data_IF_756474805771
#
_entry.id   IF_756474805771
#
_cell.length_a   1.000
_cell.length_b   1.000
_cell.length_c   1.000
_cell.angle_alpha   90.00
_cell.angle_beta   90.00
_cell.angle_gamma   90.00
#
_symmetry.space_group_name_H-M   'P 1'
#
loop_
_entity.id
_entity.type
_entity.pdbx_description
1 polymer ?
#
# COMPACT_ATOMS: atom_id res chain seq x y z
N UNK A 1 -4.79 -16.07 22.18
CA UNK A 1 -5.72 -14.87 20.70
C UNK A 1 -6.23 -14.34 22.83
N UNK A 2 -5.61 -13.13 22.66
CA UNK A 2 -6.64 -12.20 23.57
C UNK A 2 -7.64 -11.21 23.30
N UNK A 3 -8.95 -10.88 23.99
CA UNK A 3 -9.89 -10.94 23.48
C UNK A 3 -9.78 -9.17 22.79
N UNK A 4 -9.27 -9.40 21.70
CA UNK A 4 -10.34 -8.69 20.28
C UNK A 4 -11.26 -7.98 21.07
N UNK A 5 -11.05 -6.65 21.61
CA UNK A 5 -12.09 -5.35 21.79
C UNK A 5 -12.75 -4.87 20.83
N UNK A 6 -14.06 -4.41 20.41
CA UNK A 6 -14.44 -3.62 19.41
C UNK A 6 -13.43 -2.41 18.83
N UNK A 7 -13.15 -1.93 17.78
CA UNK A 7 -12.69 -0.63 17.20
C UNK A 7 -13.44 0.49 18.06
N UNK A 8 -12.77 1.07 19.04
CA UNK A 8 -13.49 2.50 19.80
C UNK A 8 -13.95 3.22 18.58
N UNK A 9 -15.31 3.49 19.32
CA UNK A 9 -16.01 4.15 18.42
C UNK A 9 -15.56 5.51 18.40
N UNK A 10 -15.15 5.95 16.75
CA UNK A 10 -14.66 6.75 15.89
C UNK A 10 -15.40 7.73 15.54
N UNK A 11 -14.99 8.91 15.06
CA UNK A 11 -16.16 9.47 14.48
C UNK A 11 -15.81 8.92 12.76
N UNK A 12 -14.73 8.33 12.60
CA UNK A 12 -14.21 7.90 11.21
C UNK A 12 -15.00 6.15 11.09
N UNK A 13 -16.24 5.86 12.02
CA UNK A 13 -16.31 4.20 12.35
C UNK A 13 -17.77 4.45 11.70
N UNK A 14 -18.39 3.93 10.66
CA UNK A 14 -19.80 2.90 10.97
C UNK A 14 -19.76 1.54 11.06
N UNK A 15 -21.00 1.22 11.82
CA UNK A 15 -20.84 -0.26 12.15
C UNK A 15 -19.65 -0.87 12.35
N UNK A 16 -19.13 -0.24 13.10
CA UNK A 16 -17.79 -1.17 13.21
C UNK A 16 -16.62 -1.25 12.20
N UNK A 17 -16.91 -0.70 11.21
CA UNK A 17 -16.14 -0.56 9.76
C UNK A 17 -15.48 1.03 10.17
N UNK A 18 -14.34 1.52 9.05
CA UNK A 18 -13.71 2.70 8.83
C UNK A 18 -14.64 3.32 7.73
N UNK A 19 -14.87 4.72 8.00
CA UNK A 19 -15.61 5.56 7.24
C UNK A 19 -14.97 7.06 7.03
N UNK A 20 -14.12 7.19 6.22
CA UNK A 20 -13.59 8.55 6.09
C UNK A 20 -14.87 9.79 5.68
N UNK A 21 -14.65 10.65 6.39
CA UNK A 21 -15.89 11.42 5.46
C UNK A 21 -15.86 12.33 4.27
N UNK A 22 -14.29 11.45 3.60
CA UNK A 22 -14.70 11.80 2.03
C UNK A 22 -15.02 10.84 1.32
N UNK A 23 -15.89 9.50 1.98
CA UNK A 23 -16.25 8.80 1.29
C UNK A 23 -17.68 9.35 0.96
N UNK A 24 -18.76 9.19 0.04
CA UNK A 24 -20.14 10.00 -0.24
C UNK A 24 -21.17 8.81 0.63
N UNK A 25 -20.57 7.60 0.73
CA UNK A 25 -21.11 6.67 1.02
C UNK A 25 -20.27 5.50 2.06
N UNK A 26 -20.76 5.35 3.31
CA UNK A 26 -19.90 4.10 4.12
C UNK A 26 -19.88 2.69 3.16
N UNK A 27 -19.02 2.13 3.49
CA UNK A 27 -18.59 1.06 2.42
C UNK A 27 -19.36 0.21 3.31
N UNK A 28 -20.12 -0.72 2.42
CA UNK A 28 -21.33 -2.37 2.71
C UNK A 28 -20.98 -3.03 1.83
N UNK A 29 -21.45 -4.51 1.96
CA UNK A 29 -21.21 -5.60 1.44
C UNK A 29 -22.48 -6.54 1.69
N UNK A 30 -23.22 -7.73 0.99
CA UNK A 30 -24.24 -8.56 1.33
C UNK A 30 -23.48 -9.46 2.45
N UNK A 31 -22.06 -9.52 2.52
CA UNK A 31 -21.59 -10.30 3.06
C UNK A 31 -21.38 -10.18 4.84
N UNK A 32 -21.32 -8.77 5.19
CA UNK A 32 -21.28 -7.78 6.51
C UNK A 32 -22.92 -7.11 6.63
N UNK A 33 -23.87 -7.85 6.64
CA UNK A 33 -25.39 -7.29 6.98
C UNK A 33 -25.39 -6.15 8.13
N UNK A 34 -25.87 -4.75 7.75
CA UNK A 34 -26.04 -3.81 8.86
C UNK A 34 -26.37 -3.98 10.36
N UNK A 35 -27.28 -4.95 10.48
CA UNK A 35 -27.91 -5.44 11.83
C UNK A 35 -26.78 -6.79 12.23
N UNK A 36 -26.17 -6.69 11.61
CA UNK A 36 -24.83 -8.19 12.72
C UNK A 36 -23.59 -7.38 13.00
N UNK A 37 -23.92 -7.89 14.60
CA UNK A 37 -22.58 -7.66 15.53
C UNK A 37 -21.53 -8.45 15.08
N UNK A 38 -19.92 -7.31 15.27
CA UNK A 38 -19.24 -8.00 14.76
C UNK A 38 -18.73 -9.26 16.02
N UNK A 39 -19.12 -9.67 17.12
CA UNK A 39 -19.37 -10.97 17.64
C UNK A 39 -19.85 -12.02 16.64
N UNK A 40 -20.77 -11.46 16.41
CA UNK A 40 -22.05 -12.87 15.07
C UNK A 40 -21.07 -12.82 13.85
N UNK A 41 -20.47 -11.82 13.52
CA UNK A 41 -19.40 -11.79 12.63
C UNK A 41 -18.52 -13.07 12.63
N UNK A 42 -17.54 -12.68 13.81
CA UNK A 42 -16.44 -13.56 14.27
C UNK A 42 -17.16 -15.01 14.68
N UNK A 43 -17.83 -15.21 14.84
CA UNK A 43 -18.45 -16.57 14.79
C UNK A 43 -18.76 -17.04 13.47
N UNK A 44 -18.99 -16.50 13.02
CA UNK A 44 -19.30 -17.17 11.11
C UNK A 44 -18.59 -17.16 10.20
N UNK A 45 -18.08 -15.91 10.16
CA UNK A 45 -16.80 -16.40 9.27
C UNK A 45 -15.65 -17.52 9.68
N UNK A 46 -15.37 -18.06 10.58
CA UNK A 46 -14.21 -19.31 10.88
C UNK A 46 -15.29 -20.63 10.36
N UNK A 47 -16.89 -20.08 10.20
CA UNK A 47 -17.60 -21.27 9.98
C UNK A 47 -17.43 -21.83 8.13
N UNK A 48 -16.57 -20.90 7.43
CA UNK A 48 -16.62 -20.89 6.08
C UNK A 48 -15.73 -22.07 5.58
N UNK A 49 -15.52 -22.64 4.64
CA UNK A 49 -14.37 -24.08 4.30
C UNK A 49 -13.26 -23.02 3.71
N UNK A 50 -13.61 -21.95 3.47
CA UNK A 50 -12.28 -21.56 2.74
C UNK A 50 -11.19 -20.20 3.89
N UNK A 51 -12.16 -20.43 5.20
CA UNK A 51 -11.32 -19.61 6.59
C UNK A 51 -10.15 -20.57 6.50
N UNK A 52 -8.88 -19.75 6.31
CA UNK A 52 -7.21 -20.52 7.07
C UNK A 52 -6.91 -21.23 5.03
N UNK A 53 -7.84 -21.20 4.53
CA UNK A 53 -7.80 -21.91 3.23
C UNK A 53 -6.20 -21.62 2.36
N UNK A 54 -5.95 -20.16 2.09
CA UNK A 54 -5.09 -19.51 1.22
C UNK A 54 -4.34 -18.24 2.19
N UNK A 55 -3.65 -17.69 1.72
CA UNK A 55 -2.97 -16.55 1.95
C UNK A 55 -3.98 -15.34 2.27
N UNK A 56 -4.95 -15.41 1.06
CA UNK A 56 -6.02 -14.29 0.97
C UNK A 56 -7.00 -14.25 1.96
N UNK A 57 -7.45 -15.92 2.49
CA UNK A 57 -8.06 -16.30 3.62
C UNK A 57 -7.66 -15.76 5.01
N UNK A 58 -6.05 -16.07 5.42
CA UNK A 58 -5.43 -15.11 6.55
C UNK A 58 -5.23 -13.56 6.20
N UNK A 59 -5.16 -13.13 5.02
CA UNK A 59 -5.34 -11.43 5.24
C UNK A 59 -6.26 -10.85 5.12
N UNK A 60 -7.87 -11.65 4.79
CA UNK A 60 -9.29 -11.19 5.12
C UNK A 60 -8.92 -11.38 7.05
N UNK A 61 -8.75 -12.36 7.29
CA UNK A 61 -8.88 -12.79 8.87
C UNK A 61 -8.49 -11.53 9.61
N UNK A 62 -6.80 -11.05 9.56
CA UNK A 62 -6.33 -10.68 10.07
C UNK A 62 -6.63 -9.17 9.96
N UNK A 63 -7.39 -8.68 8.98
CA UNK A 63 -7.56 -7.64 8.90
C UNK A 63 -9.46 -6.48 8.77
N UNK A 64 -10.47 -8.29 8.70
CA UNK A 64 -11.85 -7.59 8.73
C UNK A 64 -12.82 -7.02 9.87
N UNK A 65 -12.02 -7.54 11.24
CA UNK A 65 -12.37 -6.60 12.09
C UNK A 65 -11.88 -5.58 12.51
N UNK A 66 -10.25 -5.35 12.26
CA UNK A 66 -9.65 -4.20 13.19
C UNK A 66 -9.49 -3.11 11.77
N UNK A 67 -9.60 -3.49 10.46
CA UNK A 67 -8.95 -2.61 9.42
C UNK A 67 -9.70 -2.09 7.99
N UNK A 68 -11.13 -2.92 7.80
CA UNK A 68 -11.91 -2.98 7.34
C UNK A 68 -12.63 -1.65 6.56
N UNK A 69 -13.19 -1.11 6.06
CA UNK A 69 -12.22 -1.71 4.15
C UNK A 69 -11.16 -1.65 4.18
N UNK A 70 -10.29 -1.94 3.35
CA UNK A 70 -8.75 -2.08 3.72
C UNK A 70 -8.10 -0.82 2.33
N UNK A 71 -7.26 -0.58 2.56
CA UNK A 71 -6.64 0.69 1.62
C UNK A 71 -5.70 1.61 2.27
N UNK A 72 -4.99 2.88 1.23
CA UNK A 72 -4.32 3.73 1.38
C UNK A 72 -4.82 4.68 1.99
N UNK A 73 -4.41 5.71 2.74
CA UNK A 73 -4.49 7.72 2.72
C UNK A 73 -3.34 7.72 1.67
N UNK A 74 -4.12 8.67 0.54
CA UNK A 74 -3.24 8.96 -0.40
C UNK A 74 -3.38 10.81 -0.49
N UNK A 75 -2.11 11.53 -0.15
CA UNK A 75 -1.83 12.34 -0.06
C UNK A 75 -1.65 13.13 -1.47
N UNK A 76 -2.29 13.93 -1.90
CA UNK A 76 -2.31 14.66 -3.88
C UNK A 76 -1.46 16.02 -2.84
N UNK A 77 -0.49 16.18 -3.45
CA UNK A 77 0.57 17.11 -3.54
C UNK A 77 0.86 17.99 -4.81
N UNK A 78 0.68 17.69 -6.03
CA UNK A 78 0.49 18.16 -7.02
C UNK A 78 -1.07 18.47 -7.76
N UNK A 79 -0.89 20.09 -8.03
CA UNK A 79 -2.28 20.42 -8.70
C UNK A 79 -1.84 21.45 -9.61
N UNK A 80 -0.53 22.23 -9.52
CA UNK A 80 -0.52 23.64 -10.40
C UNK A 80 0.09 22.92 -11.94
N UNK A 81 1.19 21.84 -11.79
CA UNK A 81 1.41 21.46 -13.72
C UNK A 81 0.98 20.31 -13.73
N UNK A 82 -0.67 19.73 -12.96
CA UNK A 82 -1.17 18.18 -13.45
C UNK A 82 -2.62 18.94 -13.36
N UNK A 83 -2.83 18.08 -15.16
CA UNK A 83 -4.45 18.65 -14.77
C UNK A 83 -5.04 17.24 -14.27
N UNK A 84 -6.32 17.71 -14.22
CA UNK A 84 -7.90 16.50 -13.14
C UNK A 84 -7.52 15.67 -14.00
N UNK A 85 -7.65 15.70 -15.39
CA UNK A 85 -7.45 14.32 -16.38
C UNK A 85 -6.67 13.21 -15.82
N UNK A 86 -5.27 14.10 -15.75
CA UNK A 86 -4.24 13.57 -15.26
C UNK A 86 -3.99 12.53 -13.96
N UNK A 87 -4.66 13.63 -13.58
CA UNK A 87 -4.85 13.15 -11.73
C UNK A 87 -5.79 11.82 -11.86
N UNK A 88 -6.78 11.71 -12.59
CA UNK A 88 -8.03 10.82 -12.59
C UNK A 88 -7.38 9.21 -13.17
N UNK A 89 -6.60 9.72 -14.15
CA UNK A 89 -6.10 8.37 -14.84
C UNK A 89 -4.81 8.00 -13.82
N UNK A 90 -4.10 8.81 -13.22
CA UNK A 90 -3.11 8.07 -12.42
C UNK A 90 -3.72 7.23 -11.44
N UNK A 91 -4.80 7.80 -10.94
CA UNK A 91 -5.53 7.07 -9.69
C UNK A 91 -6.16 5.73 -10.54
N UNK A 92 -6.78 5.97 -11.71
CA UNK A 92 -7.30 4.53 -12.58
C UNK A 92 -6.36 3.80 -12.17
N UNK A 93 -4.98 3.97 -12.85
CA UNK A 93 -3.92 3.15 -12.69
C UNK A 93 -3.90 2.14 -11.69
N UNK A 94 -3.40 3.23 -10.64
CA UNK A 94 -2.95 2.63 -9.40
C UNK A 94 -3.83 1.52 -8.95
N UNK A 95 -5.41 1.42 -8.77
CA UNK A 95 -6.69 1.03 -8.27
C UNK A 95 -6.04 -0.12 -9.61
N UNK A 96 -6.01 -0.24 -10.65
CA UNK A 96 -6.11 -1.44 -11.65
C UNK A 96 -5.19 -2.32 -11.63
N UNK A 97 -3.63 -1.72 -10.83
CA UNK A 97 -2.32 -2.46 -10.59
C UNK A 97 -2.84 -3.66 -9.31
N UNK A 98 -3.27 -3.34 -8.29
CA UNK A 98 -4.05 -3.83 -7.38
C UNK A 98 -4.84 -4.83 -7.75
N UNK A 99 -5.87 -4.31 -8.60
CA UNK A 99 -7.09 -5.29 -9.42
C UNK A 99 -6.04 -6.17 -10.30
N UNK A 100 -5.42 -5.99 -11.00
CA UNK A 100 -4.58 -6.65 -11.96
C UNK A 100 -3.58 -7.32 -11.11
N UNK A 101 -2.94 -6.92 -10.14
CA UNK A 101 -2.46 -7.91 -9.21
C UNK A 101 -2.93 -9.64 -8.81
N UNK A 102 -4.17 -9.14 -7.84
CA UNK A 102 -4.89 -10.37 -7.16
C UNK A 102 -5.38 -11.04 -8.27
N UNK A 103 -6.14 -10.87 -9.05
CA UNK A 103 -6.83 -11.55 -10.63
C UNK A 103 -6.17 -11.96 -11.23
N UNK A 104 -4.67 -11.83 -11.33
CA UNK A 104 -3.57 -12.97 -12.14
C UNK A 104 -2.79 -14.00 -11.42
N UNK A 105 -3.20 -13.56 -10.02
CA UNK A 105 -3.11 -14.80 -9.38
C UNK A 105 -4.47 -15.77 -9.21
N UNK A 106 -5.33 -15.30 -9.12
CA UNK A 106 -6.40 -16.54 -9.40
C UNK A 106 -6.58 -17.14 -10.68
N UNK A 107 -6.51 -16.01 -11.92
CA UNK A 107 -5.82 -16.93 -13.31
C UNK A 107 -5.06 -17.48 -13.35
N UNK A 108 -3.82 -17.26 -12.85
CA UNK A 108 -2.57 -18.16 -13.37
C UNK A 108 -2.13 -18.94 -12.25
N UNK A 109 -2.21 -19.05 -11.48
CA UNK A 109 -1.74 -19.42 -10.26
C UNK A 109 -0.24 -19.48 -9.24
N UNK A 110 0.15 -19.80 -8.77
CA UNK A 110 1.41 -20.44 -8.43
C UNK A 110 1.36 -21.75 -8.53
N UNK A 111 1.90 -22.73 -8.86
CA UNK A 111 2.34 -24.09 -9.28
C UNK A 111 2.25 -24.80 -7.50
N UNK A 112 1.53 -25.95 -7.30
CA UNK A 112 1.80 -26.37 -6.28
C UNK A 112 3.24 -26.78 -5.87
N UNK A 113 3.52 -26.81 -4.80
CA UNK A 113 2.65 -26.58 -3.41
C UNK A 113 2.70 -25.16 -3.24
N UNK A 114 3.19 -24.45 -3.84
CA UNK A 114 3.28 -22.92 -3.64
C UNK A 114 1.58 -22.09 -3.56
N UNK A 115 0.94 -22.58 -3.99
CA UNK A 115 0.07 -21.88 -4.33
C UNK A 115 -1.25 -21.18 -2.71
N UNK A 116 -0.85 -19.76 -3.27
CA UNK A 116 -1.04 -18.76 -2.06
C UNK A 116 -2.41 -17.89 -2.59
N UNK A 117 -3.06 -18.25 -3.65
CA UNK A 117 -4.43 -17.35 -3.45
C UNK A 117 -5.38 -18.06 -4.92
N UNK A 118 -6.08 -18.81 -4.38
CA UNK A 118 -6.47 -20.14 -5.24
C UNK A 118 -7.95 -20.39 -4.71
N UNK A 119 -8.35 -19.39 -3.79
CA UNK A 119 -10.04 -19.67 -3.08
C UNK A 119 -10.85 -18.28 -3.83
N UNK A 120 -11.67 -18.55 -4.21
CA UNK A 120 -12.39 -16.81 -4.98
C UNK A 120 -13.00 -16.18 -3.95
N UNK A 121 -13.25 -16.42 -2.98
CA UNK A 121 -14.14 -15.81 -2.24
C UNK A 121 -13.47 -15.09 -1.51
N UNK A 122 -12.29 -14.96 -0.56
CA UNK A 122 -11.30 -14.51 0.09
C UNK A 122 -11.12 -13.08 -0.92
N UNK A 123 -10.30 -13.41 -1.94
CA UNK A 123 -10.53 -12.23 -3.33
C UNK A 123 -11.32 -11.61 -3.64
N UNK A 124 -12.33 -11.74 -3.69
CA UNK A 124 -13.77 -10.92 -3.93
C UNK A 124 -13.80 -10.33 -2.48
N UNK A 125 -14.03 -10.87 -1.67
CA UNK A 125 -13.78 -9.84 -0.37
C UNK A 125 -12.98 -9.01 0.39
N UNK A 126 -11.80 -9.06 -0.40
CA UNK A 126 -10.35 -8.26 -0.71
C UNK A 126 -10.79 -7.06 -1.73
N UNK A 127 -11.14 -7.70 -2.39
CA UNK A 127 -11.88 -6.90 -4.18
C UNK A 127 -12.94 -5.65 -3.55
N UNK A 128 -13.54 -6.03 -2.98
CA UNK A 128 -14.90 -5.05 -2.40
C UNK A 128 -14.34 -4.24 -1.14
N UNK A 129 -13.65 -5.23 -0.41
CA UNK A 129 -12.79 -4.35 0.82
C UNK A 129 -11.78 -3.03 0.03
N UNK A 130 -11.24 -3.20 -1.05
CA UNK A 130 -10.34 -2.14 -1.41
C UNK A 130 -10.85 -1.03 -1.18
N UNK A 131 -10.39 0.40 -0.57
CA UNK A 131 -11.20 1.83 -0.87
C UNK A 131 -9.79 2.14 -0.31
N UNK A 132 -9.60 3.33 -1.03
CA UNK A 132 -8.29 4.10 -0.44
C UNK A 132 -9.19 5.81 0.16
N UNK A 133 -8.35 6.67 0.80
CA UNK A 133 -8.73 7.70 1.04
C UNK A 133 -7.86 8.89 0.45
N UNK A 134 -8.30 9.49 -0.54
CA UNK A 134 -7.28 10.51 -1.11
C UNK A 134 -7.66 11.52 -0.47
N UNK A 135 -6.28 12.14 0.27
CA UNK A 135 -6.92 13.63 0.85
C UNK A 135 -6.02 15.09 -0.06
N UNK A 136 -6.77 16.11 -0.08
CA UNK A 136 -7.33 17.00 -1.48
C UNK A 136 -7.14 18.34 -0.12
N UNK A 137 -6.20 19.41 -0.50
CA UNK A 137 -6.04 20.73 0.77
C UNK A 137 -5.53 21.53 -0.75
N UNK A 138 -5.53 22.20 -1.20
CA UNK A 138 -4.66 22.30 -2.88
C UNK A 138 -3.41 23.77 -1.85
N UNK A 139 -4.48 24.49 -0.79
CA UNK A 139 -3.73 25.48 -0.07
C UNK A 139 -2.63 24.77 0.67
N UNK A 140 -2.98 23.72 1.42
CA UNK A 140 -2.20 23.12 2.56
C UNK A 140 -0.85 22.38 1.48
N UNK A 141 -1.33 21.35 0.51
CA UNK A 141 -0.37 20.33 -0.09
C UNK A 141 -0.08 20.58 -0.97
N UNK A 142 -0.06 21.41 -2.18
CA UNK A 142 0.56 21.88 -3.37
C UNK A 142 2.14 22.38 -3.00
N UNK A 143 2.79 21.38 -3.77
CA UNK A 143 4.36 21.09 -2.98
C UNK A 143 4.69 20.90 -1.74
N UNK A 144 4.01 20.28 -1.31
CA UNK A 144 4.10 20.00 0.54
C UNK A 144 4.96 18.90 0.27
N UNK A 145 6.47 18.93 0.97
CA UNK A 145 7.41 17.89 1.66
C UNK A 145 7.09 16.68 2.01
N UNK A 146 7.94 16.03 1.82
CA UNK A 146 7.23 14.62 2.72
C UNK A 146 7.75 14.53 4.18
N UNK A 147 7.92 15.40 4.87
CA UNK A 147 8.14 15.89 6.70
C UNK A 147 6.79 16.40 6.54
N UNK A 148 6.50 16.99 5.72
CA UNK A 148 5.20 18.36 6.14
C UNK A 148 3.60 16.60 5.89
N UNK A 149 4.11 16.39 5.11
CA UNK A 149 2.72 14.80 5.05
C UNK A 149 2.91 13.90 6.13
N UNK A 150 4.34 13.70 6.58
CA UNK A 150 3.97 13.00 7.74
C UNK A 150 3.57 13.62 8.85
N UNK A 151 3.74 14.96 9.42
CA UNK A 151 3.50 15.38 10.44
C UNK A 151 1.74 15.43 10.17
N UNK A 152 1.85 15.96 9.11
CA UNK A 152 -0.11 15.73 8.68
C UNK A 152 -0.68 14.06 9.24
N UNK A 153 -0.32 13.37 8.86
CA UNK A 153 -0.51 12.14 8.90
C UNK A 153 -0.44 11.70 10.01
N UNK A 154 0.57 11.78 10.83
CA UNK A 154 0.60 11.29 12.34
C UNK A 154 -0.38 12.40 13.19
N UNK A 155 -0.74 13.95 12.86
CA UNK A 155 -1.81 14.45 13.63
C UNK A 155 -3.15 14.13 13.49
N UNK A 156 -2.91 13.27 12.45
CA UNK A 156 -5.03 12.99 12.00
C UNK A 156 -4.71 11.59 12.66
N UNK A 157 -3.87 10.71 12.93
CA UNK A 157 -3.92 9.19 13.50
C UNK A 157 -3.81 9.86 14.72
N UNK A 158 -3.05 10.33 15.37
CA UNK A 158 -2.90 10.64 17.01
C UNK A 158 -4.13 11.17 17.23
N UNK A 159 -4.96 11.81 16.29
CA UNK A 159 -6.45 12.41 16.71
C UNK A 159 -7.71 10.90 16.61
N UNK A 160 -7.38 10.36 16.06
CA UNK A 160 -8.24 9.37 15.53
C UNK A 160 -8.29 8.15 16.15
N UNK A 161 -7.06 7.56 16.99
CA UNK A 161 -6.58 6.81 17.55
C UNK A 161 -6.75 5.42 17.10
N UNK A 162 -5.93 5.64 15.84
CA UNK A 162 -5.76 4.18 15.09
C UNK A 162 -4.29 3.96 15.05
N UNK A 163 -4.30 2.67 15.64
CA UNK A 163 -2.67 2.23 15.96
C UNK A 163 -2.75 0.67 15.24
N UNK A 164 -1.59 0.32 14.58
CA UNK A 164 -0.90 -1.26 14.60
C UNK A 164 -1.49 -1.90 13.37
N UNK A 165 -1.88 -0.91 12.52
CA UNK A 165 -2.27 -1.27 11.13
C UNK A 165 -1.61 -0.59 9.72
N UNK A 166 -0.88 -1.26 8.38
CA UNK A 166 -0.96 -0.39 7.77
C UNK A 166 -1.28 0.96 7.49
N UNK A 167 -2.63 1.23 7.40
CA UNK A 167 -3.28 2.36 6.71
C UNK A 167 -3.11 3.31 7.79
N UNK A 168 -2.63 2.70 9.00
CA UNK A 168 -2.27 3.66 10.29
C UNK A 168 -0.40 3.72 10.32
N UNK A 169 -0.07 3.11 9.79
CA UNK A 169 1.51 2.98 9.94
C UNK A 169 2.40 3.84 8.42
N UNK A 170 1.58 3.75 7.40
CA UNK A 170 1.84 4.49 5.62
C UNK A 170 0.75 4.89 5.81
N UNK A 171 1.70 6.11 4.89
CA UNK A 171 0.64 6.84 3.54
C UNK A 171 1.21 6.70 2.67
N UNK A 172 0.60 7.02 1.11
CA UNK A 172 1.06 7.36 -0.21
C UNK A 172 0.83 8.91 -0.20
N UNK A 173 1.75 9.65 -0.80
CA UNK A 173 2.24 11.36 -1.25
C UNK A 173 2.24 11.06 -2.72
N UNK A 174 2.06 11.62 -3.42
CA UNK A 174 1.79 11.54 -4.87
C UNK A 174 1.95 13.23 -5.12
N UNK A 175 3.74 13.56 -5.51
CA UNK A 175 4.19 14.76 -6.69
C UNK A 175 4.19 14.71 -7.70
N UNK A 176 4.37 15.47 -8.88
CA UNK A 176 4.58 15.80 -10.20
C UNK A 176 5.65 14.50 -10.07
N UNK A 177 6.31 14.13 -9.88
CA UNK A 177 7.28 12.94 -10.55
C UNK A 177 6.93 12.07 -10.29
N UNK A 178 6.02 11.12 -8.94
CA UNK A 178 5.30 10.19 -9.01
C UNK A 178 4.15 10.21 -9.89
N UNK A 179 3.34 11.00 -9.96
CA UNK A 179 2.43 11.35 -11.02
C UNK A 179 2.75 11.22 -12.56
N UNK A 180 3.80 11.40 -12.98
CA UNK A 180 4.10 11.37 -14.19
C UNK A 180 5.06 10.26 -14.23
N UNK A 181 5.28 9.45 -13.41
CA UNK A 181 6.06 7.98 -13.17
C UNK A 181 4.63 7.16 -13.55
N UNK A 182 3.78 7.39 -12.72
CA UNK A 182 2.39 6.50 -12.77
C UNK A 182 2.15 6.50 -14.35
N UNK A 183 1.51 7.72 -14.87
CA UNK A 183 0.99 7.92 -16.31
C UNK A 183 2.03 7.24 -17.15
N UNK A 184 3.73 7.39 -16.92
CA UNK A 184 3.90 6.43 -18.22
C UNK A 184 4.59 5.15 -17.70
N UNK A 185 3.74 4.37 -16.75
CA UNK A 185 3.89 2.82 -16.31
C UNK A 185 3.47 2.00 -17.41
N UNK A 186 3.63 1.11 -17.45
CA UNK A 186 2.68 0.01 -18.31
C UNK A 186 1.36 0.25 -18.41
N UNK A 187 0.45 -0.40 -19.02
CA UNK A 187 -1.21 -0.42 -18.70
C UNK A 187 -0.89 -1.83 -17.49
N UNK A 188 -1.87 -1.69 -16.81
CA UNK A 188 -2.18 -2.61 -15.99
C UNK A 188 -2.98 -3.93 -16.45
N UNK A 189 -2.11 -4.99 -16.57
CA UNK A 189 -2.99 -6.32 -17.13
C UNK A 189 -3.23 -7.52 -16.30
N UNK A 190 -3.84 -8.38 -16.51
CA UNK A 190 -4.12 -9.79 -15.95
C UNK A 190 -3.38 -10.90 -15.91
N UNK A 191 -2.35 -10.69 -17.00
CA UNK A 191 -1.19 -11.20 -17.73
C UNK A 191 -0.26 -11.54 -17.37
N UNK A 192 -0.05 -10.67 -16.21
CA UNK A 192 1.59 -10.57 -15.53
C UNK A 192 2.53 -10.00 -16.17
N UNK A 193 2.48 -9.67 -17.51
CA UNK A 193 3.70 -8.49 -17.78
C UNK A 193 3.96 -7.66 -17.41
N UNK A 194 2.89 -6.96 -16.78
CA UNK A 194 3.39 -5.49 -15.80
C UNK A 194 3.88 -6.26 -14.61
N UNK A 195 4.45 -7.27 -14.16
CA UNK A 195 5.33 -7.39 -13.09
C UNK A 195 6.71 -7.81 -13.26
N UNK A 196 7.18 -7.63 -14.89
CA UNK A 196 8.40 -7.83 -14.84
C UNK A 196 9.38 -6.72 -15.26
N UNK A 197 9.02 -5.34 -15.24
CA UNK A 197 8.81 -4.36 -15.81
C UNK A 197 10.08 -3.61 -15.11
N UNK A 198 11.18 -3.08 -15.59
CA UNK A 198 12.05 -2.20 -15.06
C UNK A 198 11.42 -0.73 -15.02
N UNK A 199 10.75 -0.35 -15.52
CA UNK A 199 9.91 0.72 -16.53
C UNK A 199 8.67 1.01 -15.42
N UNK A 200 8.69 0.34 -13.84
CA UNK A 200 7.44 0.81 -12.88
C UNK A 200 7.11 2.09 -12.80
N UNK A 201 5.94 2.25 -12.82
CA UNK A 201 6.17 3.83 -11.83
C UNK A 201 5.77 3.84 -10.38
N UNK A 202 5.90 4.60 -9.62
CA UNK A 202 5.91 4.55 -8.19
C UNK A 202 5.17 5.52 -7.14
N UNK A 203 5.02 5.64 -6.42
CA UNK A 203 4.48 6.31 -5.13
C UNK A 203 5.11 6.33 -4.25
N UNK A 204 5.39 7.50 -3.53
CA UNK A 204 6.15 7.78 -2.18
C UNK A 204 5.52 7.01 -1.24
N UNK A 205 5.85 6.24 -0.95
CA UNK A 205 5.49 5.47 0.58
C UNK A 205 6.33 6.20 1.92
N UNK A 206 5.42 6.96 2.25
CA UNK A 206 5.67 7.67 3.83
C UNK A 206 5.83 6.86 5.20
N UNK A 207 6.88 6.47 5.76
CA UNK A 207 6.59 5.85 6.98
C UNK A 207 6.00 6.96 7.93
N UNK A 208 5.26 6.28 8.85
CA UNK A 208 4.56 7.20 10.33
C UNK A 208 5.98 7.05 11.51
N UNK A 209 6.20 5.74 11.67
CA UNK A 209 6.83 5.60 12.78
C UNK A 209 8.34 6.13 12.86
N UNK A 210 9.15 6.97 11.82
CA UNK A 210 10.37 7.06 11.61
C UNK A 210 10.33 8.45 12.21
N UNK A 211 11.19 8.81 13.33
CA UNK A 211 11.74 9.91 14.07
C UNK A 211 13.22 10.74 13.47
N UNK A 212 12.98 11.34 13.02
CA UNK A 212 14.35 12.07 12.81
C UNK A 212 15.01 11.82 14.20
N UNK A 213 16.32 11.55 14.12
CA UNK A 213 17.32 11.36 15.29
C UNK A 213 17.30 10.09 15.59
N UNK A 214 16.46 8.59 14.91
CA UNK A 214 16.24 7.72 15.56
C UNK A 214 17.61 6.96 14.40
N UNK A 215 18.33 6.76 15.33
CA UNK A 215 19.31 5.76 15.13
C UNK A 215 19.57 3.95 14.76
N UNK A 216 18.58 4.11 13.78
CA UNK A 216 18.05 2.59 13.55
C UNK A 216 19.43 1.65 12.91
N UNK A 217 20.24 0.93 13.74
CA UNK A 217 21.61 1.10 13.34
C UNK A 217 22.19 0.18 12.11
N UNK A 218 21.12 -0.48 11.56
CA UNK A 218 21.35 -0.46 10.30
C UNK A 218 20.80 -0.19 9.16
N UNK A 219 19.93 1.07 9.22
CA UNK A 219 19.74 2.03 8.30
C UNK A 219 19.91 3.64 8.71
N UNK A 220 21.00 3.81 8.54
CA UNK A 220 21.36 5.49 9.57
C UNK A 220 21.26 6.72 8.27
N UNK A 221 20.81 6.00 7.30
CA UNK A 221 20.49 7.20 6.14
C UNK A 221 19.02 6.68 5.94
N UNK A 222 18.37 6.19 6.06
CA UNK A 222 17.19 6.31 6.33
C UNK A 222 16.04 7.51 6.34
N UNK A 223 15.15 8.09 5.80
CA UNK A 223 14.78 9.51 5.72
C UNK A 223 13.28 9.12 6.39
N UNK A 224 12.95 7.92 6.31
CA UNK A 224 11.42 8.13 6.99
C UNK A 224 9.97 7.67 5.55
N UNK A 225 10.72 7.05 4.15
CA UNK A 225 9.99 7.44 3.16
C UNK A 225 10.99 6.55 2.46
N UNK A 226 9.87 5.96 1.13
CA UNK A 226 10.89 5.22 0.17
C UNK A 226 9.94 5.04 -1.48
N UNK A 227 10.51 4.55 -2.30
CA UNK A 227 9.32 4.52 -3.51
C UNK A 227 8.50 3.38 -3.92
N UNK A 228 7.30 3.04 -3.69
CA UNK A 228 7.04 1.98 -3.34
C UNK A 228 6.63 1.78 -5.04
N UNK A 229 7.13 0.82 -5.74
CA UNK A 229 6.39 0.55 -7.45
C UNK A 229 4.76 0.51 -7.10
N UNK A 230 4.19 0.43 -8.01
CA UNK A 230 2.50 0.81 -8.22
C UNK A 230 2.26 -1.05 -8.17
N UNK A 231 3.42 -1.98 -8.85
CA UNK A 231 3.07 -3.26 -9.23
C UNK A 231 3.43 -3.93 -7.41
N UNK A 232 3.97 -3.19 -6.76
CA UNK A 232 4.09 -3.82 -5.51
C UNK A 232 2.82 -3.38 -4.45
N UNK A 233 2.11 -2.40 -4.73
CA UNK A 233 0.43 -1.90 -3.84
C UNK A 233 0.00 -3.20 -3.29
N UNK A 234 -0.67 -3.85 -3.80
CA UNK A 234 -0.97 -5.22 -2.68
C UNK A 234 -0.21 -5.68 -1.91
N UNK A 235 1.36 -6.06 -2.76
CA UNK A 235 2.50 -6.92 -1.74
C UNK A 235 2.75 -6.14 -1.02
N UNK A 236 2.87 -5.24 -0.93
CA UNK A 236 3.18 -4.20 0.65
C UNK A 236 2.58 -4.64 1.43
N UNK A 237 1.04 -4.43 1.31
CA UNK A 237 0.00 -4.56 1.99
C UNK A 237 0.15 -5.56 2.73
N UNK A 238 0.18 -6.65 2.04
CA UNK A 238 -0.07 -8.01 2.69
C UNK A 238 1.15 -8.64 3.53
N UNK A 239 2.20 -8.51 3.12
CA UNK A 239 3.76 -8.58 3.68
C UNK A 239 4.10 -7.93 4.24
N UNK A 240 3.74 -6.65 5.10
CA UNK A 240 4.03 -6.24 6.15
C UNK A 240 4.17 -6.40 7.30
N UNK A 241 2.85 -6.90 7.77
CA UNK A 241 2.92 -7.59 8.82
C UNK A 241 3.89 -8.92 9.18
N UNK A 242 4.42 -9.69 8.14
CA UNK A 242 4.55 -10.87 8.05
C UNK A 242 5.82 -10.92 8.12
N UNK A 243 6.58 -9.83 7.89
CA UNK A 243 8.10 -9.78 8.06
C UNK A 243 8.51 -8.85 8.71
N UNK A 244 9.72 -8.18 9.53
CA UNK A 244 10.25 -6.78 9.43
C UNK A 244 10.63 -6.91 8.14
N UNK A 245 10.28 -5.89 7.51
CA UNK A 245 10.25 -5.52 5.89
C UNK A 245 11.35 -5.21 6.06
N UNK A 246 11.60 -4.00 7.27
CA UNK A 246 13.70 -3.46 7.05
C UNK A 246 14.42 -4.19 7.19
N UNK A 247 14.12 -5.56 7.53
CA UNK A 247 15.46 -6.70 7.52
C UNK A 247 15.73 -6.48 6.08
N UNK A 248 14.97 -6.59 5.18
CA UNK A 248 15.03 -6.51 3.61
C UNK A 248 15.44 -5.41 3.05
N UNK A 249 15.20 -4.39 3.67
CA UNK A 249 15.96 -2.95 2.63
C UNK A 249 17.07 -2.95 2.74
N UNK A 250 17.92 -2.88 1.84
CA UNK A 250 19.44 -2.82 1.24
C UNK A 250 20.03 -1.74 1.94
N UNK A 251 21.41 -1.67 2.16
CA UNK A 251 21.81 -1.01 3.11
C UNK A 251 21.93 0.55 2.80
N UNK A 252 21.89 1.85 2.87
CA UNK A 252 21.59 3.09 2.24
C UNK A 252 23.09 3.55 2.77
N UNK A 253 23.84 3.55 1.90
CA UNK A 253 25.73 3.86 2.09
C UNK A 253 25.76 5.56 2.22
N UNK A 254 25.31 6.23 1.60
CA UNK A 254 25.30 7.61 1.98
C UNK A 254 23.61 8.43 1.93
N UNK A 255 23.35 9.45 2.62
CA UNK A 255 22.36 10.51 2.23
C UNK A 255 21.73 10.81 1.03
N UNK A 256 20.43 10.95 1.25
CA UNK A 256 20.45 11.82 -0.22
C UNK A 256 19.88 9.83 -1.30
N UNK A 257 19.93 8.94 -0.81
CA UNK A 257 19.89 8.16 -1.60
C UNK A 257 18.39 7.51 -1.04
N UNK A 258 17.26 6.97 -1.95
CA UNK A 258 15.62 6.61 -1.91
C UNK A 258 16.03 5.46 -1.68
N UNK A 259 15.06 4.49 -0.69
CA UNK A 259 15.04 3.19 -0.52
C UNK A 259 14.03 2.94 -1.59
N UNK A 260 13.61 1.68 -2.31
CA UNK A 260 12.68 1.33 -3.30
C UNK A 260 12.30 0.01 -2.77
N UNK A 261 10.96 0.10 -3.09
CA UNK A 261 10.55 -1.47 -3.32
C UNK A 261 9.44 -1.88 -4.10
N UNK A 262 9.37 -3.35 -4.91
CA UNK A 262 7.99 -3.65 -5.34
C UNK A 262 6.97 -4.30 -4.33
N UNK A 263 7.39 -4.58 -2.82
CA UNK A 263 6.89 -4.96 -2.11
C UNK A 263 7.41 -6.45 -1.74
N UNK A 264 7.95 -6.87 -2.47
CA UNK A 264 8.60 -8.22 -2.26
C UNK A 264 10.52 -8.45 -1.70
N UNK A 265 11.20 -7.32 -2.82
CA UNK A 265 12.30 -7.15 -2.83
C UNK A 265 12.71 -5.04 -2.43
N UNK A 266 14.16 -5.39 -2.59
CA UNK A 266 14.04 -4.02 -2.20
C UNK A 266 15.30 -3.68 -2.55
N UNK A 267 15.54 -2.18 -3.33
CA UNK A 267 16.75 -1.51 -3.82
C UNK A 267 17.37 -0.11 -4.10
N UNK A 268 18.11 0.61 -3.80
CA UNK A 268 18.28 2.14 -3.42
C UNK A 268 18.35 2.56 -4.84
N UNK A 269 17.80 3.89 -5.16
CA UNK A 269 18.05 4.60 -6.24
C UNK A 269 18.72 6.02 -5.37
N UNK A 270 19.25 7.15 -6.64
CA UNK A 270 19.36 8.35 -6.88
C UNK A 270 18.08 9.21 -7.03
N UNK A 271 18.17 10.26 -6.61
CA UNK A 271 17.02 11.41 -7.21
C UNK A 271 16.63 10.99 -8.30
N UNK A 272 17.43 10.90 -9.03
CA UNK A 272 17.37 10.41 -10.78
C UNK A 272 16.62 9.63 -11.09
N UNK A 273 16.94 8.37 -10.14
CA UNK A 273 16.44 6.84 -10.53
C UNK A 273 17.30 6.37 -10.81
N UNK A 274 18.58 6.69 -11.09
CA UNK A 274 19.71 5.98 -11.01
C UNK A 274 19.86 4.37 -9.71
N UNK A 275 19.85 3.04 -10.11
CA UNK A 275 19.92 2.00 -8.76
C UNK A 275 21.49 2.02 -8.63
N UNK A 276 21.43 2.12 -7.28
CA UNK A 276 22.99 2.63 -6.97
C UNK A 276 23.55 1.42 -6.01
N UNK A 277 22.11 0.14 -5.13
CA UNK A 277 22.29 -0.98 -4.90
C UNK A 277 21.58 -1.53 -5.00
N UNK A 278 21.03 -3.08 -4.43
CA UNK A 278 19.62 -3.42 -4.95
C UNK A 278 20.13 -5.33 -4.09
N UNK A 279 19.31 -5.32 -3.44
CA UNK A 279 19.40 -7.12 -2.89
C UNK A 279 19.48 -7.87 -4.35
N UNK A 280 20.22 -8.86 -3.72
CA UNK A 280 20.74 -10.02 -5.14
C UNK A 280 19.40 -10.90 -5.62
N UNK A 281 18.28 -10.96 -4.98
CA UNK A 281 16.94 -11.42 -5.45
C UNK A 281 15.98 -10.38 -6.70
N UNK A 282 16.36 -9.21 -6.20
CA UNK A 282 15.77 -7.98 -6.76
C UNK A 282 16.36 -8.06 -8.21
N UNK A 283 15.31 -8.03 -9.31
CA UNK A 283 15.45 -8.06 -10.89
C UNK A 283 16.67 -6.35 -11.01
N UNK A 284 16.02 -5.58 -10.13
CA UNK A 284 17.05 -4.41 -10.28
C UNK A 284 19.04 -4.52 -9.64
N UNK A 285 18.70 -6.03 -9.61
CA UNK A 285 20.42 -6.29 -9.28
C UNK A 285 21.29 -6.04 -11.03
N UNK A 286 20.60 -6.59 -11.95
CA UNK A 286 21.43 -6.48 -13.19
C UNK A 286 21.94 -5.11 -13.51
N UNK A 287 21.22 -3.59 -12.68
CA UNK A 287 21.01 -2.55 -13.62
C UNK A 287 21.58 -1.79 -12.78
N UNK A 288 22.43 -1.86 -11.99
CA UNK A 288 23.07 -1.62 -10.77
C UNK A 288 24.16 -0.46 -11.70
N UNK A 289 23.69 1.28 -11.56
CA UNK A 289 24.38 2.09 -12.00
C UNK A 289 23.77 2.58 -13.38
N UNK A 290 22.47 1.96 -13.54
CA UNK A 290 21.89 2.33 -14.82
C UNK A 290 20.55 3.55 -14.06
N UNK A 291 19.93 4.23 -15.02
CA UNK A 291 18.41 4.58 -15.14
C UNK A 291 17.87 3.80 -15.70
N UNK A 292 16.93 2.93 -15.03
CA UNK A 292 15.86 1.97 -15.90
C UNK A 292 14.69 2.92 -15.62
N UNK A 293 14.32 4.26 -15.23
CA UNK A 293 12.92 5.18 -15.11
C UNK A 293 13.31 5.71 -16.21
N UNK A 294 14.57 6.59 -16.44
CA UNK A 294 14.69 7.27 -17.91
C UNK A 294 14.79 6.75 -19.49
N UNK A 295 13.36 7.33 -20.02
CA UNK A 295 13.27 6.66 -20.91
C UNK A 295 14.83 6.51 -22.49
N UNK A 296 14.85 5.63 -22.55
CA UNK A 296 15.36 5.29 -23.66
C UNK A 296 14.81 5.69 -25.23
#
# INVERSE_FOLDING_TARGET
MGEMAPRPSSPDSFNDFFHHKSWPEPWTSPDFPPDESWQERYRRFPSYPWWEADRAARFFEEYYLSMWPWGYFIYRTCYENVSEADWKEAMRKLDAYVYCFLRSYQTHGNPEPYRTYWHPEPIRLIFEGYRNVVIEDRELLEGASVHQVRHLFEDWMTRHDQEGDPRSEFCLMIDDKALQSILKSPEPSEDRSFRSGLDDGYVILIDRRFQEGDIITDYENYQGFMRLDVTGLWSFTNAYQQYDYFRKMPHIPRPGLIPCTDGWFAHVEDEDGTVVAADSFSNRSSVIGKNPRAKS
#
